data_IF_970266630199
#
_entry.id   IF_970266630199
#
_cell.length_a   1.000
_cell.length_b   1.000
_cell.length_c   1.000
_cell.angle_alpha   90.00
_cell.angle_beta   90.00
_cell.angle_gamma   90.00
#
_symmetry.space_group_name_H-M   'P 1'
#
loop_
_entity.id
_entity.type
_entity.pdbx_description
1 polymer ?
#
# COMPACT_ATOMS: atom_id res chain seq x y z
N UNK A 1 18.32 7.03 -0.41
CA UNK A 1 18.21 6.43 -1.52
C UNK A 1 17.31 5.38 -1.69
N UNK A 2 17.29 4.34 -0.53
CA UNK A 2 16.79 3.08 -0.54
C UNK A 2 15.23 3.52 -0.43
N UNK A 3 14.72 4.18 1.00
CA UNK A 3 13.43 4.75 0.64
C UNK A 3 12.81 5.36 0.13
N UNK A 4 13.51 6.26 -0.86
CA UNK A 4 12.37 6.61 -2.03
C UNK A 4 12.34 5.59 -2.83
N UNK A 5 13.24 4.41 -3.39
CA UNK A 5 12.82 3.77 -4.65
C UNK A 5 12.32 2.41 -3.90
N UNK A 6 12.21 1.81 -2.19
CA UNK A 6 10.69 1.67 -1.99
C UNK A 6 9.52 1.51 -2.21
N UNK A 7 9.62 2.87 -1.58
CA UNK A 7 8.23 3.43 -1.35
C UNK A 7 7.81 4.26 -2.99
N UNK A 8 8.54 4.54 -3.74
CA UNK A 8 8.27 4.26 -5.49
C UNK A 8 7.65 3.30 -5.56
N UNK A 9 8.55 2.09 -5.66
CA UNK A 9 7.93 0.58 -6.02
C UNK A 9 6.51 0.88 -5.00
N UNK A 10 6.32 1.18 -3.86
CA UNK A 10 5.02 0.79 -3.07
C UNK A 10 4.23 1.25 -3.99
N UNK A 11 4.42 2.42 -4.13
CA UNK A 11 3.10 3.29 -4.63
C UNK A 11 2.88 2.50 -6.19
N UNK A 12 3.86 2.35 -6.73
CA UNK A 12 3.97 1.16 -8.53
C UNK A 12 2.74 0.01 -7.92
N UNK A 13 3.28 -0.88 -6.98
CA UNK A 13 2.89 -1.59 -6.65
C UNK A 13 0.81 -1.60 -6.03
N UNK A 14 0.72 -0.60 -5.55
CA UNK A 14 -0.63 0.17 -5.02
C UNK A 14 -1.18 -0.01 -6.40
N UNK A 15 -0.81 0.96 -7.38
CA UNK A 15 -1.42 1.28 -8.47
C UNK A 15 -1.83 0.05 -8.97
N UNK A 16 -0.75 -0.71 -9.34
CA UNK A 16 -0.88 -2.17 -9.92
C UNK A 16 -2.27 -2.72 -9.40
N UNK A 17 -2.69 -3.08 -7.79
CA UNK A 17 -3.46 -3.60 -7.22
C UNK A 17 -4.77 -2.89 -7.62
N UNK A 18 -5.06 -1.76 -7.60
CA UNK A 18 -5.83 -0.68 -7.80
C UNK A 18 -6.68 -0.95 -9.25
N UNK A 19 -5.88 -0.95 -10.28
CA UNK A 19 -6.14 -1.56 -11.53
C UNK A 19 -6.75 -2.57 -11.88
N UNK A 20 -6.33 -3.56 -10.96
CA UNK A 20 -6.46 -4.73 -10.77
C UNK A 20 -7.79 -5.32 -10.54
N UNK A 21 -8.10 -4.22 -9.29
CA UNK A 21 -9.62 -3.91 -9.18
C UNK A 21 -10.76 -3.34 -9.44
N UNK A 22 -10.06 -2.05 -10.02
CA UNK A 22 -11.22 -1.56 -10.42
C UNK A 22 -11.39 -1.77 -12.25
N UNK A 23 -10.35 -2.39 -13.14
CA UNK A 23 -10.87 -2.89 -14.38
C UNK A 23 -11.05 -4.04 -14.73
N UNK A 24 -10.17 -4.79 -13.91
CA UNK A 24 -10.28 -6.51 -13.96
C UNK A 24 -11.56 -6.84 -12.45
N UNK A 25 -11.74 -6.00 -11.75
CA UNK A 25 -12.88 -6.38 -10.59
C UNK A 25 -12.31 -7.56 -9.90
N UNK A 26 -10.97 -8.36 -9.96
CA UNK A 26 -10.22 -9.28 -9.59
C UNK A 26 -9.24 -8.53 -8.23
N UNK A 27 -9.40 -9.31 -6.89
CA UNK A 27 -8.20 -9.00 -6.39
C UNK A 27 -7.15 -9.98 -6.05
N UNK A 28 -6.33 -9.11 -6.11
CA UNK A 28 -4.90 -10.16 -6.28
C UNK A 28 -4.38 -10.21 -5.08
N UNK A 29 -4.49 -11.26 -4.48
CA UNK A 29 -3.84 -11.52 -2.96
C UNK A 29 -2.29 -11.58 -2.70
N UNK A 30 -1.93 -11.63 -3.43
CA UNK A 30 -0.11 -12.06 -3.84
C UNK A 30 0.22 -10.50 -3.92
N UNK A 31 -0.30 -9.59 -4.20
CA UNK A 31 -0.03 -8.07 -4.78
C UNK A 31 -0.45 -7.50 -3.10
N UNK A 32 -1.53 -7.48 -2.66
CA UNK A 32 -1.96 -7.42 -1.99
C UNK A 32 -1.21 -7.45 -0.28
N UNK A 33 -0.56 -8.48 -0.47
CA UNK A 33 0.53 -9.02 0.47
C UNK A 33 1.78 -8.34 0.56
N UNK A 34 2.60 -8.23 -0.49
CA UNK A 34 3.54 -7.59 -0.81
C UNK A 34 3.67 -6.07 -0.89
N UNK A 35 2.42 -5.21 -1.18
CA UNK A 35 2.36 -4.48 -0.30
C UNK A 35 2.60 -3.92 0.62
N UNK A 36 1.53 -4.80 1.60
CA UNK A 36 1.54 -4.82 3.03
C UNK A 36 2.92 -5.37 3.88
N UNK A 37 3.96 -6.12 3.31
CA UNK A 37 5.12 -6.62 3.44
C UNK A 37 6.26 -5.33 2.92
N UNK A 38 5.84 -4.62 2.24
CA UNK A 38 6.97 -3.48 1.57
C UNK A 38 6.80 -2.25 2.55
N UNK A 39 5.31 -2.10 3.33
CA UNK A 39 4.81 -1.14 3.84
C UNK A 39 5.85 -1.41 5.33
N UNK A 40 5.94 -2.43 6.02
CA UNK A 40 5.83 -3.08 7.38
C UNK A 40 7.93 -2.71 6.97
N UNK A 41 8.81 -2.69 5.69
CA UNK A 41 10.04 -2.76 5.88
C UNK A 41 10.00 -1.01 5.78
N UNK A 42 9.57 -0.64 5.05
CA UNK A 42 9.61 1.40 5.31
C UNK A 42 9.38 1.70 6.36
N UNK A 43 8.21 1.00 7.35
CA UNK A 43 8.19 1.18 9.02
C UNK A 43 9.21 0.96 9.55
N UNK A 44 10.01 0.03 9.36
CA UNK A 44 11.24 -0.38 9.84
C UNK A 44 12.32 0.47 9.58
N UNK A 45 12.46 0.56 8.10
CA UNK A 45 13.51 1.61 7.99
C UNK A 45 13.37 3.02 8.31
N UNK A 46 12.20 3.51 8.54
CA UNK A 46 11.70 4.92 9.46
C UNK A 46 12.15 5.08 11.08
N UNK A 47 12.19 3.91 11.37
CA UNK A 47 12.49 3.90 12.89
C UNK A 47 13.92 3.52 13.02
N UNK A 48 14.85 2.44 12.41
CA UNK A 48 16.06 2.03 12.47
C UNK A 48 16.82 3.37 11.93
N UNK A 49 16.49 4.50 11.26
CA UNK A 49 17.80 5.30 10.17
C UNK A 49 17.44 6.43 10.68
N UNK A 50 16.64 6.90 11.51
CA UNK A 50 16.45 8.28 11.81
C UNK A 50 16.52 9.57 10.08
N UNK A 51 15.97 8.95 9.67
CA UNK A 51 15.77 9.53 8.70
C UNK A 51 14.83 11.18 9.30
N UNK A 52 14.88 12.16 8.35
CA UNK A 52 13.92 13.16 8.10
C UNK A 52 12.54 12.88 8.11
N UNK A 53 11.69 12.37 9.60
CA UNK A 53 11.13 11.11 9.69
C UNK A 53 9.53 11.28 9.87
N UNK A 54 9.44 12.62 9.78
CA UNK A 54 7.84 13.05 10.14
C UNK A 54 7.33 13.05 8.14
N UNK A 55 8.04 13.71 7.61
CA UNK A 55 7.13 13.53 5.95
C UNK A 55 7.14 12.29 5.61
N UNK A 56 8.29 11.64 6.24
CA UNK A 56 8.41 9.63 5.45
C UNK A 56 7.66 9.22 6.04
N UNK A 57 7.34 9.21 7.23
CA UNK A 57 5.95 8.81 7.92
C UNK A 57 4.81 8.55 7.87
N UNK A 58 4.47 10.57 8.17
CA UNK A 58 3.21 10.95 6.84
C UNK A 58 3.16 10.21 5.48
N UNK A 59 3.97 9.85 4.52
CA UNK A 59 4.38 9.72 3.51
C UNK A 59 3.52 7.91 3.23
N UNK A 60 4.34 7.44 3.74
CA UNK A 60 3.77 5.71 4.30
C UNK A 60 2.79 5.83 5.12
N UNK A 61 2.00 6.37 5.84
CA UNK A 61 1.07 6.10 6.60
C UNK A 61 -0.22 6.23 5.37
N UNK A 62 0.16 7.52 5.32
CA UNK A 62 -1.01 8.17 4.12
C UNK A 62 -1.45 7.19 2.96
N UNK A 63 -0.24 6.70 1.84
CA UNK A 63 -0.42 5.42 1.22
C UNK A 63 -1.10 3.91 2.10
N UNK A 64 -0.54 4.03 3.10
CA UNK A 64 -0.87 2.90 3.56
C UNK A 64 -2.98 2.95 4.26
N UNK A 65 -3.04 4.06 4.40
CA UNK A 65 -4.33 4.32 4.67
C UNK A 65 -5.14 4.12 3.38
N UNK A 66 -4.73 4.85 2.48
CA UNK A 66 -5.12 4.74 0.87
C UNK A 66 -5.62 3.45 0.50
N UNK A 67 -4.67 2.23 1.19
CA UNK A 67 -4.58 1.19 0.32
C UNK A 67 -5.39 0.33 1.42
N UNK A 68 -5.71 0.07 2.91
CA UNK A 68 -6.50 -0.06 3.26
C UNK A 68 -8.03 0.14 3.23
N UNK A 69 -8.45 1.26 2.53
CA UNK A 69 -9.31 1.92 2.75
C UNK A 69 -9.97 1.20 1.43
N UNK A 70 -8.98 1.28 -0.05
CA UNK A 70 -9.26 0.83 -1.09
C UNK A 70 -10.24 -1.18 -1.22
N UNK A 71 -9.40 -1.98 -0.08
CA UNK A 71 -9.34 -3.03 0.25
C UNK A 71 -10.62 -3.20 1.06
N UNK A 72 -11.05 -2.31 2.04
CA UNK A 72 -12.32 -2.34 2.67
C UNK A 72 -13.50 -2.08 1.95
N UNK A 73 -13.15 -0.82 1.00
CA UNK A 73 -14.40 -0.44 -0.23
C UNK A 73 -14.74 -1.93 -1.28
N UNK A 74 -13.85 -2.88 -1.65
CA UNK A 74 -14.06 -3.68 -2.27
C UNK A 74 -14.87 -4.75 -1.66
N UNK A 75 -14.06 -5.27 -0.22
CA UNK A 75 -15.26 -6.32 0.55
C UNK A 75 -16.25 -5.66 0.86
N UNK A 76 -16.88 -4.58 1.21
CA UNK A 76 -18.34 -4.24 1.26
C UNK A 76 -18.96 -3.70 -0.46
N UNK A 77 -17.96 -3.90 -1.10
CA UNK A 77 -18.98 -3.72 -2.56
C UNK A 77 -19.40 -5.53 -3.04
N UNK A 78 -18.20 -6.19 -2.45
CA UNK A 78 -18.78 -7.78 -2.81
C UNK A 78 -19.72 -8.16 -1.43
N UNK A 79 -19.69 -7.92 -0.31
CA UNK A 79 -20.64 -8.12 0.41
C UNK A 79 -22.31 -7.23 -0.34
N UNK A 80 -22.25 -6.13 -0.27
CA UNK A 80 -23.28 -5.93 -1.16
C UNK A 80 -23.83 -6.61 -2.25
N UNK A 81 -23.34 -7.01 -3.28
CA UNK A 81 -23.58 -7.85 -4.22
C UNK A 81 -23.71 -9.33 -4.32
N UNK A 82 -24.19 -10.03 -3.11
CA UNK A 82 -24.39 -11.28 -2.85
C UNK A 82 -25.91 -11.23 -2.45
#
# INVERSE_FOLDING_TARGET
>A
MLFNALFALMVLLFLLYLYGLTFKKQKNYYLSIMIRILTLGLFALIILDQYETQTHLALVLLTWVLFESSENFYRKKLSASK
#
